data_IF_320550745530
#
_entry.id   IF_320550745530
#
_cell.length_a   1.000
_cell.length_b   1.000
_cell.length_c   1.000
_cell.angle_alpha   90.00
_cell.angle_beta   90.00
_cell.angle_gamma   90.00
#
_symmetry.space_group_name_H-M   'P 1'
#
loop_
_entity.id
_entity.type
_entity.pdbx_description
1 polymer ?
#
# COMPACT_ATOMS: atom_id res chain seq x y z
N UNK A 1 -2.33 -15.96 7.42
CA UNK A 1 -2.51 -14.65 8.03
C UNK A 1 -2.68 -14.76 9.30
N UNK A 2 -3.63 -15.46 9.86
CA UNK A 2 -4.05 -15.43 11.10
C UNK A 2 -2.92 -16.31 12.17
N UNK A 3 -3.21 -17.16 11.65
CA UNK A 3 -2.15 -18.61 12.37
C UNK A 3 -0.56 -18.04 12.27
N UNK A 4 -0.11 -16.72 11.65
CA UNK A 4 1.17 -16.79 12.15
C UNK A 4 1.33 -15.17 12.89
N UNK A 5 0.51 -14.61 12.87
CA UNK A 5 -0.24 -13.44 14.08
C UNK A 5 -0.42 -13.61 15.35
N UNK A 6 -1.18 -14.72 15.23
CA UNK A 6 -1.56 -15.42 16.41
C UNK A 6 -0.23 -16.32 17.37
N UNK A 7 0.62 -16.52 16.54
CA UNK A 7 2.33 -17.03 17.29
C UNK A 7 3.38 -16.23 17.36
N UNK A 8 2.62 -14.93 17.64
CA UNK A 8 3.17 -13.60 17.93
C UNK A 8 3.06 -13.11 19.28
N UNK A 9 4.05 -13.24 20.60
CA UNK A 9 3.55 -12.55 21.72
C UNK A 9 2.62 -11.04 21.85
N UNK A 10 2.26 -10.73 23.20
CA UNK A 10 1.75 -9.99 23.41
C UNK A 10 2.57 -8.60 23.44
N UNK A 11 3.80 -9.09 23.48
CA UNK A 11 5.08 -8.00 23.83
C UNK A 11 5.21 -7.54 21.88
N UNK A 12 4.84 -7.96 21.55
CA UNK A 12 4.70 -7.87 19.68
C UNK A 12 3.41 -7.34 19.18
N UNK A 13 3.00 -6.65 20.27
CA UNK A 13 1.44 -6.28 19.51
C UNK A 13 1.74 -5.11 19.18
N UNK A 14 2.60 -4.14 19.32
CA UNK A 14 3.39 -2.60 19.21
C UNK A 14 4.24 -2.85 17.63
N UNK A 15 4.47 -4.09 17.39
CA UNK A 15 5.45 -4.38 16.43
C UNK A 15 4.54 -3.71 14.99
N UNK A 16 5.01 -3.88 13.85
CA UNK A 16 3.96 -3.10 12.73
C UNK A 16 4.18 -3.89 11.41
N UNK A 17 3.32 -4.79 11.18
CA UNK A 17 3.14 -5.80 9.84
C UNK A 17 2.87 -5.03 8.77
N UNK A 18 3.13 -5.58 7.45
CA UNK A 18 3.17 -5.11 5.98
C UNK A 18 2.24 -6.53 5.62
N UNK A 19 1.46 -6.20 5.13
CA UNK A 19 0.81 -7.49 4.80
C UNK A 19 0.35 -7.18 3.04
N UNK A 20 0.79 -7.70 1.83
CA UNK A 20 0.55 -7.71 0.92
C UNK A 20 0.36 -8.74 0.28
N UNK A 21 -0.47 -8.75 -0.88
CA UNK A 21 -0.69 -9.78 -1.86
C UNK A 21 0.59 -10.51 -3.19
N UNK A 22 1.02 -11.78 -2.75
CA UNK A 22 2.51 -11.81 -3.66
C UNK A 22 2.50 -12.05 -4.75
N UNK A 23 1.72 -11.97 -5.79
CA UNK A 23 2.16 -12.09 -7.64
C UNK A 23 2.03 -10.93 -7.88
N UNK A 24 1.22 -9.83 -7.44
CA UNK A 24 0.87 -8.49 -8.16
C UNK A 24 1.30 -7.32 -7.17
N UNK A 25 2.01 -7.37 -6.10
CA UNK A 25 2.60 -6.02 -5.88
C UNK A 25 4.11 -5.88 -6.15
N UNK A 26 4.18 -4.82 -6.02
CA UNK A 26 5.74 -3.91 -6.49
C UNK A 26 5.89 -3.04 -5.57
N UNK A 27 6.72 -3.19 -4.38
CA UNK A 27 7.49 -2.20 -3.66
C UNK A 27 8.61 -1.08 -4.50
N UNK A 28 8.10 0.14 -4.09
CA UNK A 28 9.05 0.92 -4.69
C UNK A 28 9.73 1.98 -4.20
N UNK A 29 9.45 2.07 -2.07
CA UNK A 29 9.88 2.96 -1.20
C UNK A 29 10.56 1.98 0.00
N UNK A 30 11.52 2.55 0.47
CA UNK A 30 12.27 1.54 1.30
C UNK A 30 11.14 1.62 2.42
N UNK A 31 11.10 0.57 3.44
CA UNK A 31 10.50 0.46 4.72
C UNK A 31 10.67 1.77 5.23
N UNK A 32 11.88 2.31 6.15
CA UNK A 32 11.76 3.27 6.53
C UNK A 32 10.79 4.51 6.11
N UNK A 33 11.16 4.81 4.66
CA UNK A 33 9.98 6.04 4.41
C UNK A 33 8.29 4.96 4.43
N UNK A 34 8.10 3.69 4.04
CA UNK A 34 6.58 3.17 5.01
C UNK A 34 6.04 3.35 5.97
N UNK A 35 7.27 3.82 7.03
CA UNK A 35 7.03 3.35 8.76
C UNK A 35 6.85 4.91 9.00
N UNK A 36 7.60 5.79 8.74
CA UNK A 36 7.45 7.51 8.56
C UNK A 36 5.96 7.69 7.53
N UNK A 37 5.74 7.12 6.92
CA UNK A 37 4.26 7.74 6.22
C UNK A 37 3.05 7.23 7.13
N UNK A 38 3.33 5.61 7.36
CA UNK A 38 2.18 5.28 8.52
C UNK A 38 2.05 6.12 9.65
N UNK A 39 3.08 6.18 10.51
CA UNK A 39 2.67 7.04 12.01
C UNK A 39 2.04 8.85 11.37
N UNK A 40 2.40 9.30 10.42
CA UNK A 40 2.09 10.39 9.47
C UNK A 40 0.25 10.80 9.08
N UNK A 41 0.46 9.45 8.46
CA UNK A 41 -1.09 8.72 7.81
C UNK A 41 -2.25 9.09 9.04
N UNK A 42 -1.54 7.97 10.12
CA UNK A 42 -2.41 8.04 11.24
C UNK A 42 -2.97 8.66 12.00
N UNK A 43 -2.06 9.68 11.89
CA UNK A 43 -2.06 10.70 13.00
C UNK A 43 -3.50 11.66 12.21
N UNK A 44 -2.95 12.24 10.97
CA UNK A 44 -3.86 12.78 10.07
C UNK A 44 -5.26 12.13 10.06
N UNK A 45 -5.18 10.37 10.03
CA UNK A 45 -6.80 10.45 10.15
C UNK A 45 -7.31 10.24 11.33
N UNK A 46 -6.74 10.09 12.62
CA UNK A 46 -7.25 10.43 13.55
C UNK A 46 -8.06 12.03 13.42
N UNK A 47 -6.76 12.96 13.55
CA UNK A 47 -7.43 14.14 13.53
C UNK A 47 -8.72 14.42 12.18
N UNK A 48 -8.90 13.73 11.12
CA UNK A 48 -10.04 13.60 10.43
C UNK A 48 -11.15 12.75 11.34
N UNK A 49 -11.15 12.03 12.11
CA UNK A 49 -11.94 11.62 12.84
C UNK A 49 -12.18 11.64 13.65
N UNK A 50 -11.51 12.95 14.26
CA UNK A 50 -11.92 13.87 15.44
C UNK A 50 -13.04 15.01 14.60
N UNK A 51 -12.27 15.19 13.87
CA UNK A 51 -13.38 16.91 13.14
C UNK A 51 -14.61 16.31 12.54
N UNK A 52 -14.91 14.69 12.43
CA UNK A 52 -15.97 14.07 11.75
C UNK A 52 -16.73 13.82 13.00
N UNK A 53 -16.35 13.56 14.32
CA UNK A 53 -16.83 13.58 15.30
C UNK A 53 -16.96 14.94 16.39
N UNK A 54 -16.61 15.65 15.52
CA UNK A 54 -17.30 17.23 16.64
C UNK A 54 -16.17 17.23 17.92
N UNK A 55 -15.32 16.22 17.76
CA UNK A 55 -14.81 16.65 19.43
C UNK A 55 -12.96 16.60 19.37
N UNK A 56 -12.35 16.58 20.51
CA UNK A 56 -11.28 16.74 20.93
C UNK A 56 -10.42 15.77 19.96
N UNK A 57 -9.31 15.58 19.27
CA UNK A 57 -8.05 14.24 19.20
C UNK A 57 -8.26 13.56 20.53
N UNK A 58 -8.15 14.54 21.56
CA UNK A 58 -7.79 13.99 23.23
C UNK A 58 -9.51 13.13 23.39
N UNK A 59 -10.06 13.47 23.57
CA UNK A 59 -11.77 12.63 23.63
C UNK A 59 -11.79 11.76 22.51
N UNK A 60 -11.81 11.90 21.49
CA UNK A 60 -11.61 10.18 20.38
C UNK A 60 -10.68 9.45 21.10
N UNK A 61 -9.98 9.79 21.41
CA UNK A 61 -8.68 8.47 21.58
C UNK A 61 -8.84 8.25 23.08
N UNK A 62 -9.56 8.83 24.19
CA UNK A 62 -10.58 8.65 25.46
C UNK A 62 -11.62 7.38 25.12
N UNK A 63 -12.40 7.69 23.52
CA UNK A 63 -13.44 6.93 23.34
C UNK A 63 -12.94 5.59 22.79
N UNK A 64 -11.99 5.62 22.72
CA UNK A 64 -11.09 3.90 21.67
C UNK A 64 -11.24 4.48 20.37
N UNK A 65 -11.31 5.76 19.52
CA UNK A 65 -11.34 5.52 18.62
C UNK A 65 -10.28 6.24 17.88
N UNK A 66 -9.81 5.02 16.64
CA UNK A 66 -8.68 5.62 16.26
C UNK A 66 -8.73 4.87 14.66
N UNK A 67 -7.45 5.42 14.35
CA UNK A 67 -7.39 4.69 12.86
C UNK A 67 -5.82 4.22 12.77
N UNK A 68 -5.54 3.13 12.45
CA UNK A 68 -4.05 2.18 12.68
C UNK A 68 -4.02 1.31 11.59
N UNK A 69 -5.23 0.75 11.42
CA UNK A 69 -5.28 -0.32 10.61
C UNK A 69 -5.58 0.19 8.95
N UNK A 70 -4.78 0.49 8.11
CA UNK A 70 -4.82 1.01 7.08
C UNK A 70 -5.11 -0.22 5.63
N UNK A 71 -5.64 -0.09 4.69
CA UNK A 71 -6.21 -0.49 3.36
C UNK A 71 -5.71 0.30 2.18
N UNK A 72 -5.46 -0.62 1.56
CA UNK A 72 -5.77 0.12 -0.59
C UNK A 72 -6.57 0.37 -0.33
N UNK A 73 -7.00 1.75 -1.25
CA UNK A 73 -7.52 2.40 -1.91
C UNK A 73 -8.25 2.14 -3.33
N UNK A 74 -9.55 1.87 -3.11
CA UNK A 74 -10.80 0.91 -4.64
C UNK A 74 -11.43 2.59 -4.74
N UNK A 75 -11.70 2.37 -6.20
CA UNK A 75 -12.37 3.67 -6.88
C UNK A 75 -13.74 3.00 -7.26
N UNK A 76 -14.11 1.61 -6.77
CA UNK A 76 -15.20 0.76 -6.87
C UNK A 76 -15.45 -0.07 -5.92
N UNK A 77 -16.77 -0.29 -5.22
CA UNK A 77 -17.38 -1.04 -4.53
C UNK A 77 -17.22 -2.74 -5.07
N UNK A 78 -16.22 -3.39 -4.61
CA UNK A 78 -16.10 -4.79 -5.04
C UNK A 78 -15.99 -5.84 -3.98
N UNK A 79 -16.61 -6.76 -3.59
CA UNK A 79 -17.36 -7.16 -5.16
C UNK A 79 -18.50 -6.31 -4.82
N UNK A 80 -19.55 -5.73 -6.08
CA UNK A 80 -20.71 -4.92 -5.68
C UNK A 80 -22.13 -5.19 -5.44
N UNK A 81 -22.35 -4.91 -4.31
CA UNK A 81 -23.58 -5.36 -4.18
C UNK A 81 -24.59 -3.83 -3.47
N UNK A 82 -24.87 -2.78 -3.79
CA UNK A 82 -25.36 -1.69 -3.36
C UNK A 82 -26.14 -1.35 -2.25
N UNK A 83 -26.90 -2.60 -1.60
CA UNK A 83 -27.38 -2.78 -0.91
C UNK A 83 -26.95 -3.27 0.35
N UNK A 84 -25.61 -3.75 0.30
CA UNK A 84 -24.57 -4.03 0.82
C UNK A 84 -23.93 -3.01 1.81
N UNK A 85 -23.79 -2.71 3.10
CA UNK A 85 -23.08 -1.67 3.71
C UNK A 85 -21.86 -1.42 3.20
N UNK A 86 -20.77 -2.34 3.02
CA UNK A 86 -19.44 -2.11 2.42
C UNK A 86 -20.12 -1.32 0.93
N UNK A 87 -20.78 -1.26 0.37
CA UNK A 87 -20.75 -0.23 -0.51
C UNK A 87 -21.21 1.49 -0.16
N UNK A 88 -22.54 1.76 0.92
CA UNK A 88 -23.15 2.42 1.05
C UNK A 88 -22.67 3.36 2.55
N UNK A 89 -22.70 2.10 3.68
CA UNK A 89 -22.40 2.55 4.97
C UNK A 89 -20.75 3.14 4.93
N UNK A 90 -19.94 3.32 4.35
CA UNK A 90 -18.23 3.79 4.49
C UNK A 90 -18.18 5.27 4.19
N UNK A 91 -17.41 5.42 4.87
CA UNK A 91 -16.97 7.16 4.73
C UNK A 91 -16.64 7.68 3.35
N UNK A 92 -16.99 9.08 2.88
CA UNK A 92 -16.30 9.51 1.86
C UNK A 92 -15.36 9.64 1.57
N UNK A 93 -14.79 9.70 0.55
CA UNK A 93 -13.54 10.11 0.51
C UNK A 93 -12.87 11.57 0.64
N UNK A 94 -11.89 12.05 1.46
CA UNK A 94 -11.13 13.04 2.05
C UNK A 94 -10.69 13.81 0.60
N UNK A 95 -10.88 13.31 -0.49
CA UNK A 95 -10.13 14.27 -1.39
C UNK A 95 -10.89 14.91 -1.99
N UNK A 96 -12.34 14.62 -1.91
CA UNK A 96 -13.19 15.87 -2.86
C UNK A 96 -12.95 16.37 -4.22
N UNK A 97 -13.77 15.52 -5.00
CA UNK A 97 -13.34 15.98 -6.18
C UNK A 97 -12.15 16.28 -7.17
N UNK A 98 -11.36 15.50 -6.38
CA UNK A 98 -9.46 15.86 -6.77
C UNK A 98 -9.36 15.01 -7.81
N UNK A 99 -10.08 13.91 -8.58
CA UNK A 99 -10.39 13.59 -10.07
C UNK A 99 -11.15 14.11 -11.15
N UNK A 100 -11.32 15.15 -10.93
CA UNK A 100 -11.55 16.62 -11.89
C UNK A 100 -13.46 16.58 -12.32
N UNK A 101 -13.82 16.80 -12.87
CA UNK A 101 -15.43 17.29 -12.86
C UNK A 101 -15.96 16.12 -13.85
N UNK A 102 -15.44 14.92 -14.31
CA UNK A 102 -16.14 14.33 -14.54
C UNK A 102 -16.62 13.31 -13.48
N UNK A 103 -15.81 13.35 -12.45
CA UNK A 103 -16.49 12.72 -11.06
C UNK A 103 -17.94 12.07 -10.80
N UNK A 104 -18.11 11.46 -10.99
CA UNK A 104 -19.76 10.80 -10.74
C UNK A 104 -20.36 10.98 -12.08
N UNK A 105 -19.72 10.94 -13.39
CA UNK A 105 -20.35 10.47 -14.42
C UNK A 105 -20.39 8.88 -15.17
N UNK A 106 -20.04 8.02 -13.93
CA UNK A 106 -20.35 6.73 -14.23
C UNK A 106 -19.39 5.52 -14.54
N UNK A 107 -18.45 6.50 -14.87
CA UNK A 107 -16.71 5.64 -15.77
C UNK A 107 -16.17 5.87 -14.05
N UNK A 108 -15.91 4.62 -13.76
CA UNK A 108 -14.84 4.07 -12.31
C UNK A 108 -13.45 5.41 -12.58
N UNK A 109 -13.06 5.53 -13.59
CA UNK A 109 -11.42 6.05 -13.48
C UNK A 109 -11.65 7.46 -12.74
N UNK A 110 -12.61 8.25 -12.79
CA UNK A 110 -13.13 9.77 -12.47
C UNK A 110 -13.57 9.40 -10.94
N UNK A 111 -14.05 8.22 -10.85
CA UNK A 111 -14.49 8.36 -9.19
C UNK A 111 -13.75 8.99 -7.97
N UNK A 112 -14.02 9.53 -7.01
CA UNK A 112 -12.79 9.13 -5.82
C UNK A 112 -12.52 8.14 -5.03
N UNK A 113 -11.75 7.66 -4.48
CA UNK A 113 -11.53 6.18 -4.12
C UNK A 113 -11.97 6.74 -2.81
N UNK A 114 -13.11 5.53 -2.26
CA UNK A 114 -13.87 5.39 -1.34
C UNK A 114 -13.80 3.57 -0.83
N UNK A 115 -13.56 2.60 -1.51
CA UNK A 115 -13.87 1.50 -0.93
C UNK A 115 -12.60 0.60 -0.68
N UNK A 116 -12.45 -0.35 0.12
CA UNK A 116 -11.58 -0.73 0.64
C UNK A 116 -10.72 -1.94 -0.16
N UNK A 117 -9.72 -1.86 -0.59
CA UNK A 117 -8.67 -3.52 -1.63
C UNK A 117 -8.15 -3.70 -0.71
N UNK A 118 -8.51 -5.34 -0.11
CA UNK A 118 -7.70 -6.28 0.85
C UNK A 118 -6.47 -6.30 -0.16
N UNK A 119 -5.70 -6.29 -0.81
CA UNK A 119 -4.48 -7.20 -1.30
C UNK A 119 -3.19 -6.33 -0.57
N UNK A 120 -3.53 -5.00 0.23
CA UNK A 120 -2.48 -4.44 0.86
C UNK A 120 -2.75 -4.22 2.12
N UNK A 121 -2.21 -4.32 3.26
CA UNK A 121 -2.57 -3.73 4.54
C UNK A 121 -1.17 -3.38 5.16
N UNK A 122 -1.27 -1.82 6.30
CA UNK A 122 -0.38 -1.97 7.03
C UNK A 122 -0.87 -1.51 8.77
N UNK A 123 -0.61 -1.98 9.66
CA UNK A 123 -1.03 -1.74 10.83
C UNK A 123 -0.19 -2.41 12.33
N UNK A 124 -0.37 -2.08 13.31
CA UNK A 124 0.20 -2.75 14.69
C UNK A 124 -0.18 -4.41 14.24
N UNK A 125 0.63 -5.46 15.10
CA UNK A 125 0.39 -6.43 14.91
C UNK A 125 -0.88 -6.79 16.03
N UNK A 126 -1.34 -6.61 17.23
CA UNK A 126 -1.92 -6.19 18.20
C UNK A 126 -3.50 -6.62 17.34
N UNK A 127 -3.39 -4.82 16.73
CA UNK A 127 -4.65 -4.66 16.07
C UNK A 127 -5.35 -5.30 14.76
N UNK A 128 -4.54 -5.68 13.81
CA UNK A 128 -4.50 -6.76 12.82
C UNK A 128 -5.14 -8.12 13.32
N UNK A 129 -4.27 -8.24 14.18
CA UNK A 129 -5.17 -9.61 15.02
C UNK A 129 -6.59 -9.43 15.19
N UNK A 130 -7.04 -8.36 15.65
CA UNK A 130 -8.34 -8.42 15.86
C UNK A 130 -8.90 -8.17 14.62
N UNK A 131 -8.79 -7.68 13.92
CA UNK A 131 -9.25 -7.00 12.45
C UNK A 131 -9.69 -8.80 11.71
N UNK A 132 -8.23 -9.68 11.74
CA UNK A 132 -8.61 -11.01 10.99
C UNK A 132 -9.21 -11.81 11.88
N UNK A 133 -9.77 -11.46 13.30
CA UNK A 133 -10.62 -12.38 14.51
C UNK A 133 -12.21 -12.22 14.01
N UNK A 134 -12.02 -11.02 13.52
CA UNK A 134 -13.74 -10.52 13.05
C UNK A 134 -13.72 -10.92 11.92
N UNK A 135 -13.03 -10.65 10.53
CA UNK A 135 -12.73 -11.25 9.58
C UNK A 135 -13.26 -13.22 9.72
N UNK A 136 -12.40 -13.72 10.55
CA UNK A 136 -12.53 -15.10 10.30
C UNK A 136 -14.41 -15.58 10.79
N UNK A 137 -14.73 -14.52 11.90
CA UNK A 137 -16.12 -14.54 12.61
C UNK A 137 -16.89 -14.00 11.47
N UNK A 138 -16.46 -13.32 10.66
CA UNK A 138 -17.63 -13.05 9.65
C UNK A 138 -17.86 -14.58 8.48
N UNK A 139 -16.83 -14.60 8.05
CA UNK A 139 -16.71 -16.37 7.47
C UNK A 139 -17.10 -17.15 7.99
N UNK A 140 -17.00 -17.36 9.40
CA UNK A 140 -18.09 -18.13 10.12
C UNK A 140 -19.59 -18.68 10.00
N UNK A 141 -19.53 -16.85 9.86
CA UNK A 141 -21.31 -17.21 9.84
C UNK A 141 -22.32 -16.73 8.49
N UNK A 142 -21.09 -16.33 7.78
CA UNK A 142 -21.49 -15.50 6.25
C UNK A 142 -21.22 -16.95 5.31
N UNK A 143 -20.59 -17.50 5.58
CA UNK A 143 -20.02 -18.53 4.07
C UNK A 143 -21.43 -19.21 3.56
N UNK A 144 -21.51 -18.96 2.33
CA UNK A 144 -22.30 -19.83 1.41
C UNK A 144 -21.21 -20.59 0.94
N UNK A 145 -21.52 -21.91 0.42
CA UNK A 145 -20.89 -22.68 -0.51
C UNK A 145 -21.33 -22.53 -1.94
N UNK A 146 -22.43 -22.11 -2.17
CA UNK A 146 -23.02 -21.65 -3.68
C UNK A 146 -22.68 -19.85 -3.97
N UNK A 147 -22.22 -19.11 -3.15
CA UNK A 147 -21.81 -17.81 -3.30
C UNK A 147 -20.50 -18.16 -4.46
N UNK A 148 -20.24 -17.59 -5.61
CA UNK A 148 -19.20 -17.25 -6.50
C UNK A 148 -18.05 -16.79 -5.68
N UNK A 149 -17.81 -16.12 -4.93
CA UNK A 149 -16.71 -15.18 -3.98
C UNK A 149 -16.72 -15.84 -2.61
N UNK A 150 -17.20 -16.66 -2.46
CA UNK A 150 -17.26 -17.42 -0.87
C UNK A 150 -16.14 -17.47 -0.39
N UNK A 151 -14.87 -17.34 -1.55
CA UNK A 151 -13.24 -17.36 -1.23
C UNK A 151 -12.38 -16.05 -1.14
N UNK A 152 -13.39 -15.06 -1.24
CA UNK A 152 -13.16 -13.61 -1.19
C UNK A 152 -12.67 -12.78 0.21
N UNK A 153 -11.58 -12.96 0.55
CA UNK A 153 -11.36 -12.02 1.09
C UNK A 153 -11.59 -10.46 1.34
N UNK A 154 -11.48 -9.82 -0.03
CA UNK A 154 -11.91 -8.36 0.07
C UNK A 154 -13.68 -8.66 0.62
N UNK A 155 -14.45 -9.15 0.54
CA UNK A 155 -15.44 -9.43 0.47
C UNK A 155 -16.20 -9.30 2.19
N UNK A 156 -14.85 -10.19 2.64
CA UNK A 156 -15.38 -10.39 4.16
C UNK A 156 -14.35 -9.91 4.79
N UNK A 157 -13.63 -8.40 4.48
CA UNK A 157 -12.96 -7.71 5.23
C UNK A 157 -13.70 -6.56 4.91
N UNK A 158 -14.06 -6.11 4.01
CA UNK A 158 -14.95 -4.96 3.41
C UNK A 158 -16.35 -5.03 4.42
N UNK A 159 -17.43 -6.10 4.64
CA UNK A 159 -17.90 -6.20 5.45
C UNK A 159 -17.64 -5.83 6.83
N UNK A 160 -16.29 -6.48 7.67
CA UNK A 160 -16.40 -6.20 8.96
C UNK A 160 -15.48 -4.47 8.83
N UNK A 161 -15.02 -3.95 8.02
CA UNK A 161 -15.07 -2.54 7.99
C UNK A 161 -15.99 -1.50 7.66
N UNK A 162 -16.71 -2.02 7.44
CA UNK A 162 -18.51 -1.25 6.80
C UNK A 162 -18.95 -1.27 7.97
N UNK A 163 -18.73 -2.60 8.86
CA UNK A 163 -19.61 -2.83 10.11
C UNK A 163 -19.77 -1.90 11.00
N UNK A 164 -17.46 -1.01 11.13
CA UNK A 164 -17.54 -0.21 11.86
C UNK A 164 -17.75 0.89 12.00
N UNK A 165 -18.01 1.27 10.47
CA UNK A 165 -18.20 2.69 9.90
C UNK A 165 -19.75 2.97 10.13
N UNK A 166 -20.23 1.96 9.55
CA UNK A 166 -21.61 1.81 10.53
C UNK A 166 -22.30 2.54 11.44
N UNK A 167 -21.57 1.73 12.64
CA UNK A 167 -21.72 2.06 14.28
C UNK A 167 -20.85 3.71 14.28
N UNK A 168 -19.83 3.97 13.74
CA UNK A 168 -19.34 5.35 13.80
C UNK A 168 -20.47 6.03 13.35
N UNK A 169 -20.86 6.09 12.38
CA UNK A 169 -22.20 6.65 12.23
C UNK A 169 -23.24 6.67 12.87
N UNK A 170 -23.77 5.31 12.99
CA UNK A 170 -24.99 5.23 14.07
C UNK A 170 -24.77 6.53 15.20
N UNK A 171 -23.59 6.37 15.86
CA UNK A 171 -22.98 7.22 17.40
C UNK A 171 -23.61 8.56 16.33
N UNK A 172 -22.74 9.10 15.50
CA UNK A 172 -22.91 10.60 15.31
C UNK A 172 -24.50 10.96 15.25
N UNK A 173 -25.33 10.08 14.52
CA UNK A 173 -26.80 10.07 14.06
C UNK A 173 -27.52 10.11 15.95
N UNK A 174 -26.71 9.88 16.78
CA UNK A 174 -27.54 9.34 17.95
C UNK A 174 -28.04 8.06 18.22
N UNK A 175 -28.56 7.48 17.35
CA UNK A 175 -29.08 6.37 17.09
C UNK A 175 -30.21 6.20 15.92
N UNK A 176 -30.01 7.32 15.39
CA UNK A 176 -31.35 8.19 14.43
C UNK A 176 -30.38 6.65 13.20
N UNK A 177 -31.79 6.88 11.90
CA UNK A 177 -30.82 6.66 10.28
C UNK A 177 -29.64 6.79 9.87
N UNK A 178 -28.80 5.64 9.67
CA UNK A 178 -27.52 6.30 9.44
C UNK A 178 -27.58 6.43 7.36
N UNK A 179 -27.74 7.29 6.84
CA UNK A 179 -27.64 7.29 5.46
C UNK A 179 -27.38 6.92 4.40
N UNK A 180 -27.73 6.90 3.32
CA UNK A 180 -27.22 6.33 2.18
C UNK A 180 -27.71 4.80 2.16
N UNK A 181 -26.96 4.43 0.37
CA UNK A 181 -27.71 3.26 0.02
C UNK A 181 -29.26 3.18 -0.16
N UNK A 182 -29.74 1.74 -1.20
CA UNK A 182 -30.71 2.56 -1.64
C UNK A 182 -31.92 1.58 -0.34
N UNK A 183 -33.70 2.18 -1.13
CA UNK A 183 -34.41 1.89 -0.18
C UNK A 183 -34.60 0.47 0.80
N UNK A 184 -34.12 -0.60 0.31
CA UNK A 184 -34.18 -1.90 0.33
C UNK A 184 -32.74 -2.50 0.89
N UNK A 185 -31.57 -1.37 1.50
CA UNK A 185 -30.36 -1.80 1.85
C UNK A 185 -30.37 -2.69 2.92
N UNK A 186 -29.33 -3.76 3.36
CA UNK A 186 -29.40 -4.58 4.16
C UNK A 186 -28.39 -3.65 5.33
N UNK A 187 -29.08 -3.07 6.68
CA UNK A 187 -28.72 -2.96 7.68
C UNK A 187 -27.67 -3.89 8.37
N UNK A 188 -26.34 -3.62 8.94
CA UNK A 188 -25.68 -4.23 9.60
C UNK A 188 -26.69 -4.82 10.99
N UNK A 189 -26.05 -6.32 11.86
CA UNK A 189 -26.91 -6.82 12.79
C UNK A 189 -26.05 -6.22 13.68
N UNK A 190 -26.72 -6.03 15.09
CA UNK A 190 -26.32 -5.42 16.24
C UNK A 190 -25.58 -6.13 17.22
N UNK A 191 -24.91 -7.55 16.97
CA UNK A 191 -23.87 -8.21 17.67
C UNK A 191 -22.70 -7.83 17.66
N UNK A 192 -22.40 -7.01 18.07
CA UNK A 192 -21.09 -6.54 18.57
C UNK A 192 -20.92 -5.87 20.33
N UNK A 193 -20.32 -6.50 21.02
CA UNK A 193 -20.12 -5.39 22.50
C UNK A 193 -19.57 -4.27 22.09
N UNK A 194 -19.72 -3.29 22.28
CA UNK A 194 -19.34 -2.07 21.95
C UNK A 194 -17.49 -1.91 22.09
N UNK A 195 -16.77 -3.02 22.73
CA UNK A 195 -15.74 -3.69 22.70
C UNK A 195 -15.29 -4.11 20.84
N UNK A 196 -15.81 -4.83 20.47
CA UNK A 196 -16.31 -4.94 19.46
C UNK A 196 -15.91 -4.78 18.05
N UNK A 197 -17.03 -3.86 18.08
CA UNK A 197 -17.07 -2.92 16.59
C UNK A 197 -16.06 -1.76 16.30
N UNK A 198 -15.18 -1.23 17.36
CA UNK A 198 -14.06 -0.48 17.04
C UNK A 198 -12.75 -0.86 16.67
N UNK A 199 -12.43 -1.24 15.29
CA UNK A 199 -11.24 -2.03 14.65
C UNK A 199 -10.33 -1.56 14.22
N UNK A 200 -9.97 0.06 14.15
CA UNK A 200 -9.45 1.11 13.91
C UNK A 200 -9.00 0.77 12.33
N UNK A 201 -9.81 0.42 11.64
CA UNK A 201 -9.46 -0.09 10.35
C UNK A 201 -9.89 1.44 9.65
N UNK A 202 -9.17 1.91 8.15
CA UNK A 202 -9.24 2.60 7.86
C UNK A 202 -8.71 2.66 6.00
N UNK A 203 -9.18 3.31 5.50
CA UNK A 203 -8.56 3.32 3.93
C UNK A 203 -7.21 3.90 3.82
N UNK A 204 -6.04 4.23 3.24
CA UNK A 204 -5.12 4.92 2.91
C UNK A 204 -5.63 5.71 1.48
N UNK A 205 -6.45 6.92 1.33
CA UNK A 205 -7.02 7.33 0.72
C UNK A 205 -5.53 8.03 -0.34
N UNK A 206 -4.78 8.50 -0.12
CA UNK A 206 -3.91 9.79 -0.83
C UNK A 206 -2.74 8.62 -1.84
N UNK A 207 -2.91 7.50 -1.95
CA UNK A 207 -2.06 6.82 -2.28
C UNK A 207 -0.42 6.83 -2.12
N UNK A 208 -0.37 6.97 -0.74
CA UNK A 208 1.31 7.74 -0.32
C UNK A 208 1.57 6.31 0.25
N UNK A 209 1.07 5.50 0.72
CA UNK A 209 1.70 3.82 0.70
C UNK A 209 1.23 3.16 -0.14
N UNK A 210 0.02 3.33 -0.67
CA UNK A 210 -0.48 1.77 -1.80
C UNK A 210 -0.77 2.73 -2.58
N UNK A 211 -0.84 2.44 -3.99
CA UNK A 211 -1.07 2.78 -5.16
C UNK A 211 -1.97 1.48 -5.70
N UNK A 212 -3.01 1.25 -5.75
CA UNK A 212 -3.80 0.26 -6.16
C UNK A 212 -4.22 0.62 -7.90
N UNK A 213 -3.84 -0.17 -9.21
CA UNK A 213 -4.59 -0.02 -10.28
C UNK A 213 -5.99 -0.02 -10.44
N UNK A 214 -6.94 -0.01 -9.58
CA UNK A 214 -8.34 0.04 -9.53
C UNK A 214 -8.81 1.15 -9.95
N UNK A 215 -9.05 1.87 -11.31
CA UNK A 215 -9.61 2.44 -11.72
C UNK A 215 -9.01 4.18 -12.18
N UNK A 216 -7.29 3.59 -11.24
CA UNK A 216 -6.10 4.39 -11.19
C UNK A 216 -5.27 4.92 -12.03
N UNK A 217 -5.63 4.19 -13.62
CA UNK A 217 -4.35 3.87 -14.60
C UNK A 217 -4.12 4.87 -15.34
N UNK A 218 -5.22 5.78 -15.72
CA UNK A 218 -4.36 7.32 -16.05
C UNK A 218 -3.88 8.14 -15.12
N UNK A 219 -3.84 7.91 -13.91
CA UNK A 219 -3.99 9.12 -12.85
C UNK A 219 -2.72 8.25 -11.90
N UNK A 220 -1.51 7.55 -12.49
CA UNK A 220 -0.30 7.04 -11.78
C UNK A 220 0.85 6.54 -12.84
N UNK A 221 1.58 7.21 -13.19
CA UNK A 221 3.09 6.57 -13.78
C UNK A 221 4.03 7.47 -12.82
N UNK A 222 5.44 7.38 -13.93
CA UNK A 222 6.79 7.47 -13.64
C UNK A 222 6.80 8.85 -14.29
N UNK A 223 7.44 9.37 -13.33
CA UNK A 223 7.86 11.17 -13.36
C UNK A 223 9.63 10.96 -12.52
N UNK A 224 10.77 11.94 -13.65
CA UNK A 224 11.68 12.45 -13.01
C UNK A 224 12.07 13.61 -12.45
N UNK A 225 12.53 13.44 -11.05
CA UNK A 225 12.87 14.57 -10.36
C UNK A 225 13.81 15.65 -10.51
N UNK A 226 13.89 15.72 -12.04
CA UNK A 226 15.39 16.05 -12.51
C UNK A 226 15.78 17.91 -12.22
N UNK A 227 14.21 18.82 -11.78
CA UNK A 227 14.37 20.09 -11.68
C UNK A 227 15.20 20.44 -10.69
N UNK A 228 15.22 21.95 -10.26
CA UNK A 228 15.98 22.87 -9.27
C UNK A 228 15.03 22.12 -8.23
N UNK A 229 15.42 21.57 -6.77
CA UNK A 229 15.09 21.16 -5.78
C UNK A 229 14.10 19.60 -5.69
N UNK A 230 14.33 19.23 -6.60
CA UNK A 230 14.05 17.52 -7.00
C UNK A 230 12.90 18.01 -7.22
N UNK A 231 12.41 18.45 -8.18
CA UNK A 231 10.85 18.76 -8.57
C UNK A 231 10.88 17.70 -9.70
N UNK A 232 9.33 17.39 -9.87
CA UNK A 232 9.04 16.68 -11.54
C UNK A 232 7.77 18.07 -12.09
N UNK A 233 7.86 18.10 -13.43
CA UNK A 233 6.72 18.79 -13.80
C UNK A 233 5.63 18.28 -14.60
N UNK A 234 4.46 18.33 -13.54
CA UNK A 234 3.11 17.76 -14.20
C UNK A 234 2.65 18.82 -16.09
N UNK A 235 3.08 18.48 -16.57
CA UNK A 235 2.79 19.19 -17.89
C UNK A 235 1.39 18.39 -19.07
N UNK A 236 0.99 17.34 -18.46
CA UNK A 236 -0.11 16.61 -18.95
C UNK A 236 -1.63 17.09 -18.03
N UNK A 237 -2.42 17.38 -19.08
CA UNK A 237 -3.83 18.09 -18.41
C UNK A 237 -4.58 16.16 -17.98
N UNK A 238 -4.33 15.74 -17.13
CA UNK A 238 -4.65 13.98 -17.12
C UNK A 238 -6.18 14.37 -17.11
N UNK A 239 -6.46 15.56 -16.52
CA UNK A 239 -8.43 15.68 -15.80
C UNK A 239 -9.41 16.23 -17.25
N UNK A 240 -8.39 16.14 -18.40
CA UNK A 240 -9.21 17.18 -19.57
C UNK A 240 -9.81 18.29 -18.78
N UNK A 241 -9.19 19.27 -18.37
CA UNK A 241 -9.61 20.91 -18.20
C UNK A 241 -9.45 21.90 -19.02
N UNK A 242 -8.31 21.69 -20.17
CA UNK A 242 -8.62 21.88 -20.96
C UNK A 242 -7.89 23.32 -21.04
N UNK A 243 -8.44 24.69 -21.31
CA UNK A 243 -7.57 25.99 -21.13
C UNK A 243 -7.82 26.34 -19.25
N UNK A 244 -8.09 25.63 -18.74
CA UNK A 244 -7.98 25.94 -17.49
C UNK A 244 -6.65 25.19 -16.76
N UNK A 245 -6.59 23.96 -17.59
CA UNK A 245 -5.21 23.15 -16.66
C UNK A 245 -4.09 24.52 -16.10
N UNK A 246 -3.76 24.42 -15.72
CA UNK A 246 -2.46 24.55 -15.38
C UNK A 246 -1.09 23.51 -14.64
N UNK A 247 0.06 23.66 -15.71
CA UNK A 247 1.24 22.89 -15.46
C UNK A 247 1.43 22.92 -13.42
N UNK A 248 1.49 22.10 -13.28
CA UNK A 248 1.98 22.18 -11.40
C UNK A 248 3.45 20.78 -11.41
N UNK A 249 3.72 21.62 -10.29
CA UNK A 249 5.15 20.65 -9.31
C UNK A 249 4.85 19.50 -8.84
N UNK A 250 5.37 18.67 -8.51
CA UNK A 250 5.73 17.55 -7.50
C UNK A 250 6.73 17.57 -7.14
N UNK A 251 7.03 17.77 -5.57
CA UNK A 251 8.38 17.59 -4.59
C UNK A 251 9.04 16.11 -4.51
N UNK A 252 10.12 16.07 -4.59
CA UNK A 252 10.37 14.61 -4.38
C UNK A 252 10.41 14.96 -2.43
N UNK A 253 9.85 14.38 -1.89
CA UNK A 253 9.94 14.68 -0.11
C UNK A 253 11.03 14.24 0.24
N UNK A 254 11.76 15.04 1.26
CA UNK A 254 13.34 15.08 1.77
C UNK A 254 13.64 13.72 1.92
N UNK A 255 12.38 12.94 2.96
CA UNK A 255 12.52 11.38 3.58
C UNK A 255 12.79 10.37 2.45
N UNK A 256 12.09 10.70 1.32
CA UNK A 256 12.43 9.82 0.47
C UNK A 256 13.85 10.12 -1.05
N UNK A 257 14.30 11.34 -0.68
CA UNK A 257 15.19 11.51 -1.11
C UNK A 257 16.30 11.14 -0.39
N UNK A 258 16.40 11.10 0.75
CA UNK A 258 17.49 10.76 1.87
C UNK A 258 17.72 9.38 1.58
N UNK A 259 16.49 8.47 1.77
CA UNK A 259 16.33 7.02 1.61
C UNK A 259 17.19 6.23 0.44
N UNK A 260 16.64 7.28 -0.71
CA UNK A 260 17.23 6.32 -1.84
C UNK A 260 18.35 7.16 -1.78
N UNK A 261 19.18 8.44 -1.61
CA UNK A 261 20.52 8.70 -1.87
C UNK A 261 21.24 7.08 -0.53
N UNK A 262 20.83 7.14 0.33
CA UNK A 262 21.63 5.99 1.31
C UNK A 262 21.75 4.84 0.68
N UNK A 263 20.10 4.45 0.20
CA UNK A 263 20.46 2.66 -0.34
C UNK A 263 21.59 2.52 -1.61
N UNK A 264 21.53 3.54 -2.53
CA UNK A 264 22.05 4.19 -3.39
C UNK A 264 23.77 3.85 -3.16
N UNK A 265 24.09 4.43 -2.82
CA UNK A 265 25.57 5.20 -1.89
C UNK A 265 25.73 3.44 -0.90
N UNK A 266 24.78 2.16 -0.91
CA UNK A 266 25.51 0.92 -0.49
C UNK A 266 25.84 0.00 -1.23
N UNK A 267 25.91 0.06 -2.58
CA UNK A 267 26.67 -0.45 -3.58
C UNK A 267 27.30 0.00 -4.68
N UNK A 268 28.48 0.72 -3.77
CA UNK A 268 29.09 1.49 -4.56
C UNK A 268 29.64 1.11 -6.13
N UNK A 269 30.00 -0.23 -5.66
CA UNK A 269 30.55 -1.16 -7.08
C UNK A 269 29.62 -1.66 -7.90
N UNK A 270 28.16 -1.35 -7.82
CA UNK A 270 26.93 -1.11 -9.27
C UNK A 270 27.13 -0.22 -9.96
N UNK A 271 27.72 1.05 -9.54
CA UNK A 271 27.54 1.92 -10.29
C UNK A 271 29.08 3.56 -10.41
N UNK A 272 29.96 2.61 -10.37
CA UNK A 272 31.25 3.29 -10.54
C UNK A 272 31.20 4.09 -11.37
N UNK A 273 31.72 5.49 -10.50
CA UNK A 273 31.92 6.84 -10.57
C UNK A 273 30.42 7.64 -10.45
N UNK A 274 29.58 7.02 -10.11
CA UNK A 274 28.24 7.89 -10.19
C UNK A 274 28.06 8.81 -8.97
N UNK A 275 27.62 9.25 -8.60
CA UNK A 275 27.30 10.22 -7.31
C UNK A 275 26.33 10.10 -7.12
N UNK A 276 25.75 9.86 -5.73
CA UNK A 276 24.12 9.68 -5.21
C UNK A 276 23.17 11.26 -5.56
N UNK A 277 23.94 12.13 -5.31
CA UNK A 277 23.76 13.59 -5.91
C UNK A 277 23.61 14.06 -7.04
N UNK A 278 24.02 13.20 -8.07
CA UNK A 278 24.04 13.39 -9.64
C UNK A 278 22.80 12.38 -9.84
N UNK A 279 22.71 11.17 -9.27
CA UNK A 279 21.77 10.10 -9.76
C UNK A 279 20.26 10.61 -9.16
N UNK A 280 19.90 10.86 -7.94
CA UNK A 280 18.88 11.06 -7.29
C UNK A 280 18.20 12.08 -8.30
N UNK A 281 18.57 13.20 -9.70
CA UNK A 281 18.25 13.74 -9.98
C UNK A 281 17.56 13.29 -11.55
N UNK A 282 18.02 11.72 -11.88
CA UNK A 282 17.59 11.11 -12.81
C UNK A 282 17.00 10.28 -12.46
N UNK A 283 16.47 9.94 -11.08
CA UNK A 283 15.97 8.51 -10.74
C UNK A 283 14.31 8.56 -11.38
N UNK A 284 13.61 8.32 -11.95
CA UNK A 284 12.42 7.83 -12.10
C UNK A 284 11.43 7.18 -11.41
N UNK A 285 10.46 7.79 -10.89
CA UNK A 285 9.40 7.53 -9.41
C UNK A 285 8.34 7.22 -10.09
N UNK A 286 7.51 6.36 -9.70
CA UNK A 286 6.16 5.97 -9.67
C UNK A 286 5.12 7.21 -9.06
N UNK A 287 4.60 7.73 -9.34
CA UNK A 287 3.41 8.98 -8.76
C UNK A 287 2.45 9.10 -9.15
N UNK A 288 1.49 9.35 -7.97
CA UNK A 288 -0.09 9.34 -8.19
C UNK A 288 0.08 11.01 -8.41
N UNK A 289 -0.77 10.81 -9.76
CA UNK A 289 -0.52 12.58 -10.14
C UNK A 289 -2.02 13.36 -9.60
N UNK A 290 -2.82 12.86 -9.29
CA UNK A 290 -3.63 13.86 -8.59
C UNK A 290 -3.48 14.04 -7.39
N UNK A 291 -3.32 13.19 -6.19
CA UNK A 291 -2.85 13.25 -4.96
C UNK A 291 -1.23 13.70 -4.63
N UNK A 292 -0.23 13.34 -5.65
CA UNK A 292 0.79 14.17 -6.05
C UNK A 292 2.04 12.85 -4.72
N UNK A 293 1.69 12.00 -4.76
CA UNK A 293 2.22 10.93 -3.78
C UNK A 293 3.35 10.57 -4.50
N UNK A 294 4.10 10.00 -4.51
CA UNK A 294 5.62 9.42 -4.69
C UNK A 294 4.86 7.95 -3.86
N UNK A 295 4.21 7.14 -4.86
CA UNK A 295 3.72 6.49 -3.70
C UNK A 295 4.39 5.03 -3.04
N UNK A 296 4.26 4.10 -1.79
CA UNK A 296 5.33 3.13 -1.59
C UNK A 296 5.47 2.19 -2.11
N UNK A 297 3.95 1.64 -2.65
CA UNK A 297 4.32 0.22 -3.36
C UNK A 297 2.80 0.30 -4.44
N UNK A 298 2.91 -0.27 -4.98
CA UNK A 298 1.97 -0.43 -6.28
C UNK A 298 1.47 -1.76 -6.64
N UNK A 299 0.25 -1.99 -6.27
CA UNK A 299 -0.79 -3.07 -6.01
C UNK A 299 -1.46 -3.48 -7.79
N UNK A 300 -1.13 -4.27 -8.39
CA UNK A 300 -1.71 -4.58 -10.06
C UNK A 300 -3.39 -5.27 -9.74
N UNK A 301 -4.17 -4.49 -9.06
CA UNK A 301 -5.39 -4.94 -9.15
C UNK A 301 -6.05 -5.32 -10.37
N UNK A 302 -6.69 -6.68 -10.69
CA UNK A 302 -7.23 -6.85 -12.10
C UNK A 302 -6.30 -7.34 -12.94
N UNK A 303 -6.23 -7.09 -14.35
CA UNK A 303 -5.44 -8.13 -14.84
C UNK A 303 -3.87 -8.04 -14.55
N UNK A 304 -3.20 -8.83 -14.77
CA UNK A 304 -1.54 -9.18 -14.49
C UNK A 304 -0.37 -8.64 -15.44
N UNK A 305 -1.28 -8.49 -16.53
CA UNK A 305 0.10 -8.45 -17.84
C UNK A 305 0.98 -7.13 -17.74
N UNK A 306 0.58 -6.36 -16.93
CA UNK A 306 1.39 -5.18 -17.13
C UNK A 306 2.53 -5.58 -15.90
N UNK A 307 2.48 -6.53 -15.17
CA UNK A 307 3.86 -6.85 -13.82
C UNK A 307 5.25 -6.70 -14.96
N UNK A 308 5.31 -7.27 -15.56
CA UNK A 308 6.20 -7.98 -16.96
C UNK A 308 6.87 -6.13 -17.07
N UNK A 309 5.69 -5.74 -17.81
CA UNK A 309 6.59 -4.45 -18.51
C UNK A 309 6.81 -3.35 -17.58
N UNK A 310 6.32 -3.84 -16.14
CA UNK A 310 6.41 -2.41 -15.01
C UNK A 310 7.53 -2.55 -14.29
N UNK A 311 8.00 -3.67 -14.08
CA UNK A 311 9.42 -4.66 -13.48
C UNK A 311 10.62 -3.77 -13.71
N UNK A 312 10.88 -3.46 -15.22
CA UNK A 312 11.87 -3.35 -15.89
C UNK A 312 12.05 -1.28 -15.80
N UNK A 313 10.87 -0.85 -15.58
CA UNK A 313 10.67 0.28 -15.26
C UNK A 313 10.83 0.97 -13.64
N UNK A 314 11.13 0.22 -13.12
CA UNK A 314 11.41 0.57 -11.63
C UNK A 314 13.38 1.06 -11.35
N UNK A 315 13.48 1.95 -10.44
CA UNK A 315 14.64 2.24 -10.68
C UNK A 315 15.56 1.80 -9.80
N UNK A 316 15.19 0.51 -9.14
CA UNK A 316 16.31 -0.12 -8.42
C UNK A 316 16.19 -1.84 -9.63
N UNK A 317 16.13 -1.85 -10.73
CA UNK A 317 16.05 -2.69 -11.61
C UNK A 317 17.49 -2.59 -12.15
N UNK A 318 18.28 -1.74 -12.54
CA UNK A 318 19.62 -1.68 -13.04
C UNK A 318 20.43 -2.27 -12.17
N UNK A 319 20.31 -2.20 -10.64
CA UNK A 319 21.17 -3.01 -9.21
C UNK A 319 20.67 -3.97 -8.66
N UNK A 320 19.48 -4.53 -9.01
CA UNK A 320 18.37 -5.50 -9.05
C UNK A 320 19.28 -6.24 -7.46
N UNK A 321 20.40 -7.33 -8.25
CA UNK A 321 21.49 -8.01 -8.08
C UNK A 321 22.26 -7.74 -6.78
N UNK A 322 22.86 -6.05 -6.81
CA UNK A 322 23.36 -5.54 -5.68
C UNK A 322 22.48 -5.07 -4.48
N UNK A 323 21.62 -4.77 -4.67
CA UNK A 323 20.46 -4.49 -3.78
C UNK A 323 19.98 -5.67 -2.57
N UNK A 324 19.68 -6.60 -4.06
CA UNK A 324 19.14 -7.89 -2.82
C UNK A 324 20.35 -8.18 -1.95
N UNK A 325 21.43 -8.45 -2.53
CA UNK A 325 23.00 -8.80 -1.13
C UNK A 325 22.83 -8.33 -0.93
N UNK A 326 23.13 -6.75 -0.68
CA UNK A 326 23.29 -5.32 0.26
C UNK A 326 22.15 -5.42 1.33
N UNK A 327 20.81 -5.99 0.85
CA UNK A 327 19.60 -5.94 1.89
C UNK A 327 19.43 -7.04 2.72
N UNK A 328 20.50 -8.72 2.15
CA UNK A 328 20.48 -9.64 2.87
C UNK A 328 21.68 -9.33 4.31
N UNK A 329 22.67 -8.96 3.71
CA UNK A 329 23.76 -8.47 4.68
C UNK A 329 23.47 -7.56 5.20
N UNK A 330 22.65 -6.33 5.55
CA UNK A 330 21.86 -5.56 6.18
C UNK A 330 20.87 -6.53 7.68
N UNK A 331 20.89 -7.04 6.96
CA UNK A 331 19.75 -8.07 7.81
C UNK A 331 20.29 -8.92 8.57
N UNK A 332 21.60 -9.64 8.00
CA UNK A 332 22.52 -10.77 8.46
C UNK A 332 23.07 -9.84 9.80
N UNK A 333 23.39 -8.78 9.87
CA UNK A 333 24.04 -7.72 10.30
C UNK A 333 23.62 -7.07 11.15
N UNK A 334 21.91 -7.53 11.70
CA UNK A 334 21.02 -6.60 12.58
C UNK A 334 20.56 -5.51 12.50
N UNK A 335 21.09 -4.65 11.20
CA UNK A 335 20.92 -3.58 10.97
C UNK A 335 19.63 -2.93 11.66
N UNK A 336 19.50 -1.56 11.88
CA UNK A 336 18.15 -0.81 11.94
C UNK A 336 17.46 -0.46 10.46
N UNK A 337 16.07 -0.46 10.26
CA UNK A 337 15.41 0.27 9.34
C UNK A 337 15.84 1.66 9.36
N UNK A 338 16.15 2.62 9.90
CA UNK A 338 16.40 3.92 9.89
C UNK A 338 17.63 4.34 10.79
N UNK A 339 18.08 4.99 10.99
CA UNK A 339 19.13 5.95 11.72
C UNK A 339 18.66 6.27 12.55
N UNK A 340 17.49 7.13 12.59
CA UNK A 340 16.63 8.09 13.36
C UNK A 340 15.81 7.09 13.82
N UNK A 341 15.35 7.16 15.29
CA UNK A 341 14.04 7.03 15.42
C UNK A 341 12.72 7.41 15.07
N UNK A 342 11.76 6.81 14.76
CA UNK A 342 10.65 6.98 13.91
C UNK A 342 9.11 6.59 14.89
N UNK A 343 8.70 7.91 15.19
CA UNK A 343 7.44 7.66 16.29
C UNK A 343 8.53 7.50 17.46
N UNK A 344 9.36 8.10 17.76
CA UNK A 344 9.89 7.73 19.06
C UNK A 344 10.85 6.13 18.91
N UNK A 345 10.37 5.61 18.36
CA UNK A 345 10.67 3.87 18.29
C UNK A 345 12.72 3.80 17.18
N UNK A 346 13.04 3.27 17.93
CA UNK A 346 14.07 2.32 16.99
C UNK A 346 13.30 0.77 15.80
N UNK A 347 13.61 0.61 14.72
CA UNK A 347 13.15 -0.17 14.06
C UNK A 347 13.68 -1.23 13.28
N UNK A 348 13.89 -2.40 13.61
CA UNK A 348 14.52 -3.39 12.90
C UNK A 348 13.51 -4.56 12.31
N UNK A 349 13.90 -5.26 10.93
CA UNK A 349 13.41 -6.91 10.98
C UNK A 349 12.89 -7.52 11.97
N UNK A 350 11.91 -8.22 12.23
CA UNK A 350 11.65 -9.32 13.40
C UNK A 350 12.80 -10.67 13.16
N UNK A 351 12.45 -10.53 11.90
CA UNK A 351 13.24 -12.49 11.19
C UNK A 351 14.39 -11.98 10.56
N UNK A 352 15.78 -12.32 10.56
CA UNK A 352 16.53 -12.06 10.00
C UNK A 352 16.66 -13.16 8.54
N UNK A 353 17.48 -12.91 7.71
CA UNK A 353 17.85 -13.66 6.74
C UNK A 353 18.80 -14.78 6.78
N UNK A 354 18.41 -16.12 6.64
CA UNK A 354 19.29 -17.37 7.28
C UNK A 354 20.86 -16.89 6.59
N UNK A 355 21.42 -17.26 8.08
CA UNK A 355 23.20 -17.59 7.52
C UNK A 355 23.50 -18.68 6.42
N UNK A 356 24.66 -18.70 5.61
CA UNK A 356 25.01 -19.17 4.86
C UNK A 356 25.45 -20.38 5.42
N UNK A 357 24.57 -21.68 5.14
CA UNK A 357 25.38 -23.18 5.65
C UNK A 357 26.70 -23.59 4.75
N UNK A 358 26.85 -23.00 3.48
CA UNK A 358 28.08 -23.03 2.60
C UNK A 358 28.47 -21.70 1.73
N UNK A 359 29.19 -21.37 1.60
CA UNK A 359 29.82 -20.10 0.94
C UNK A 359 29.10 -19.84 -0.09
N UNK A 360 28.09 -18.61 -0.55
CA UNK A 360 27.45 -18.24 -1.30
C UNK A 360 26.28 -19.07 -1.16
N UNK A 361 25.48 -19.74 -0.09
CA UNK A 361 24.62 -20.23 0.04
C UNK A 361 23.84 -19.14 0.32
N UNK A 362 22.25 -18.72 0.68
CA UNK A 362 21.62 -17.71 1.03
C UNK A 362 21.86 -16.38 0.25
N UNK A 363 22.83 -15.78 -0.65
CA UNK A 363 23.31 -14.68 -0.87
C UNK A 363 22.33 -13.83 -1.47
N UNK A 364 21.08 -14.45 -1.82
CA UNK A 364 19.75 -13.66 -2.26
C UNK A 364 18.96 -13.40 -1.26
N UNK A 365 19.17 -14.12 0.08
CA UNK A 365 18.27 -14.38 0.90
C UNK A 365 17.11 -15.34 0.61
N UNK A 366 15.88 -15.35 1.19
CA UNK A 366 14.89 -16.15 0.48
C UNK A 366 13.58 -15.48 1.59
N UNK A 367 12.53 -16.72 2.37
CA UNK A 367 11.07 -16.61 2.60
C UNK A 367 11.29 -17.32 3.56
N UNK A 368 10.77 -16.60 4.86
CA UNK A 368 10.11 -17.66 6.22
C UNK A 368 8.74 -18.02 5.56
N UNK A 369 8.38 -19.44 5.57
CA UNK A 369 7.17 -19.80 5.60
C UNK A 369 6.94 -20.02 6.69
N UNK A 370 5.58 -20.15 7.40
CA UNK A 370 4.29 -21.02 8.29
C UNK A 370 4.21 -22.12 7.57
N UNK A 371 4.00 -22.90 6.69
CA UNK A 371 3.82 -23.97 6.52
C UNK A 371 4.19 -24.95 7.99
N UNK A 372 5.57 -25.09 9.03
CA UNK A 372 5.67 -25.53 9.92
C UNK A 372 5.81 -24.63 10.87
N UNK A 373 6.14 -25.11 12.29
CA UNK A 373 5.33 -25.04 13.66
C UNK A 373 6.85 -23.82 14.02
N UNK A 374 7.75 -24.42 13.55
CA UNK A 374 9.18 -23.72 13.42
C UNK A 374 9.87 -22.82 12.19
N UNK A 375 8.57 -22.52 11.59
CA UNK A 375 9.32 -21.77 10.34
C UNK A 375 9.90 -22.79 9.23
N UNK A 376 9.87 -22.43 8.00
CA UNK A 376 10.61 -23.09 7.29
C UNK A 376 11.39 -22.32 6.65
N UNK A 377 12.61 -21.78 6.39
CA UNK A 377 13.18 -21.02 5.56
C UNK A 377 13.57 -21.53 4.38
N UNK A 378 12.40 -20.67 3.11
CA UNK A 378 12.63 -21.00 1.60
C UNK A 378 13.55 -20.02 0.92
N UNK A 379 15.20 -20.30 0.49
CA UNK A 379 16.19 -20.03 -0.05
C UNK A 379 15.42 -19.05 -1.49
N UNK A 380 15.99 -18.33 -1.96
CA UNK A 380 16.17 -17.52 -2.76
C UNK A 380 16.04 -18.98 -4.68
N UNK A 381 16.70 -19.34 -4.56
CA UNK A 381 17.32 -20.45 -5.37
C UNK A 381 15.69 -21.38 -5.79
N UNK A 382 15.20 -21.66 -4.73
CA UNK A 382 13.62 -22.72 -4.65
C UNK A 382 12.98 -21.89 -5.01
N UNK A 383 12.56 -20.06 -4.95
CA UNK A 383 11.53 -19.44 -4.93
C UNK A 383 11.78 -18.67 -6.22
N UNK A 384 12.94 -18.33 -6.51
CA UNK A 384 13.55 -17.34 -7.89
C UNK A 384 14.04 -17.95 -8.50
N UNK A 385 14.81 -19.25 -8.36
CA UNK A 385 15.85 -19.51 -9.46
C UNK A 385 15.97 -19.74 -10.59
N UNK A 386 14.70 -19.96 -11.08
CA UNK A 386 14.17 -20.32 -12.35
C UNK A 386 14.06 -18.92 -13.27
N UNK A 387 14.04 -17.82 -12.60
CA UNK A 387 13.36 -16.33 -13.46
C UNK A 387 14.91 -15.48 -12.95
N UNK A 388 15.65 -16.04 -11.86
CA UNK A 388 17.11 -15.53 -12.02
C UNK A 388 17.79 -14.28 -12.96
N UNK A 389 17.64 -15.21 -13.68
CA UNK A 389 18.15 -14.25 -15.48
C UNK A 389 17.14 -12.80 -15.55
N UNK A 390 15.91 -13.03 -15.44
CA UNK A 390 14.93 -12.20 -15.85
C UNK A 390 15.24 -11.16 -14.37
N UNK A 391 15.11 -11.75 -13.61
CA UNK A 391 14.80 -10.43 -12.31
C UNK A 391 16.14 -9.78 -12.25
N UNK A 392 17.12 -10.43 -12.55
CA UNK A 392 18.74 -9.73 -12.59
C UNK A 392 19.61 -9.45 -13.68
N UNK A 393 18.30 -9.30 -15.25
CA UNK A 393 18.84 -8.85 -16.86
C UNK A 393 19.22 -7.29 -16.23
N UNK A 394 18.42 -6.33 -15.76
CA UNK A 394 18.83 -5.06 -15.49
C UNK A 394 20.29 -4.95 -15.15
N UNK A 395 21.05 -5.40 -14.19
CA UNK A 395 22.60 -5.42 -14.03
C UNK A 395 23.41 -6.10 -14.54
N UNK A 396 22.80 -7.62 -14.74
CA UNK A 396 24.23 -8.33 -16.18
C UNK A 396 24.00 -8.10 -17.47
N UNK A 397 23.15 -7.91 -17.56
CA UNK A 397 22.94 -7.20 -19.25
C UNK A 397 23.79 -5.86 -19.84
N UNK A 398 23.72 -6.25 -21.04
CA UNK A 398 24.49 -4.68 -21.25
C UNK A 398 23.28 -4.20 -22.09
N UNK A 399 22.36 -3.60 -21.74
CA UNK A 399 21.23 -2.45 -21.79
C UNK A 399 21.14 -1.80 -23.03
N UNK A 400 20.06 -2.99 -24.35
CA UNK A 400 20.12 -2.65 -25.19
C UNK A 400 18.51 -2.62 -25.86
N UNK A 401 17.82 -1.44 -25.23
CA UNK A 401 16.20 -1.61 -25.57
C UNK A 401 15.74 -2.09 -26.87
N UNK A 402 15.19 -3.25 -26.82
CA UNK A 402 14.16 -3.63 -28.16
C UNK A 402 13.54 -2.17 -28.52
N UNK A 403 13.66 -2.20 -29.80
CA UNK A 403 12.45 -1.14 -30.57
C UNK A 403 11.18 -1.00 -30.54
N UNK A 404 10.73 -2.57 -29.86
CA UNK A 404 9.39 -2.72 -29.51
C UNK A 404 8.94 -2.58 -28.11
N UNK A 405 9.70 -2.43 -27.20
CA UNK A 405 9.36 -1.28 -25.85
C UNK A 405 9.71 0.14 -25.74
N UNK A 406 8.95 0.75 -26.89
CA UNK A 406 8.74 2.02 -26.67
C UNK A 406 7.26 2.04 -25.64
N UNK A 407 7.80 3.01 -24.40
CA UNK A 407 6.37 3.41 -23.55
C UNK A 407 5.21 3.44 -24.43
N UNK A 408 4.24 3.59 -24.27
CA UNK A 408 2.80 3.85 -24.73
C UNK A 408 2.52 5.45 -24.24
N UNK A 409 3.44 6.01 -25.32
CA UNK A 409 3.45 7.40 -25.53
C UNK A 409 2.25 7.73 -26.58
N UNK A 410 1.03 8.11 -26.79
CA UNK A 410 0.47 8.42 -27.73
C UNK A 410 -0.91 7.04 -28.05
N UNK A 411 -1.91 6.93 -27.81
CA UNK A 411 -3.18 7.16 -28.52
C UNK A 411 -2.82 8.37 -28.79
N UNK A 412 -2.48 8.27 -30.48
CA UNK A 412 -3.32 9.61 -31.30
C UNK A 412 -4.88 9.41 -31.28
N UNK A 413 -5.76 10.96 -30.92
CA UNK A 413 -7.48 10.52 -30.76
C UNK A 413 -7.86 9.95 -32.34
N UNK A 414 -8.75 8.60 -32.36
CA UNK A 414 -10.01 8.88 -33.11
C UNK A 414 -10.99 9.50 -32.92
#
# INVERSE_FOLDING_TARGET
MQRYLDSLGPDEDDDLVLIVDAYDVIHQLPPQVMIERYFDIAHRADVALAKRFHITLKDLHRRNLRQTVFWGPDKVCFPTDWRAPRCWAVPQSPLSDAFGPNNGNGDIVFNDPRWLNSGTVMGPVGDIRRVLAATMAEIANTYDANFELRESDQYYISNVWARQEYWRSLQLTQGAEVPGGPNDRFVPETKLNDSDAELHMAIEYKSSLFQTKAGYEPFFGYLEFSQAGHRANMNIDILNLGQQFKPYAIDMPKNVREALTRIFDSVPEAHPGIKAKDWIRTVKLGVNYVSQQIYGLWHCTGTKEQIDAEYPLLWWYPYAESFVKAAVKSSQDGELISSKPIAGRKWASKAYHAGPETPGANEYGGAWSDEKVSGRFIAWKELCGPYEELLFRGERGTWAPSEDEKPLTRRSRR
#
